data_IF_072915443358
#
_entry.id   IF_072915443358
#
_cell.length_a   1.000
_cell.length_b   1.000
_cell.length_c   1.000
_cell.angle_alpha   90.00
_cell.angle_beta   90.00
_cell.angle_gamma   90.00
#
_symmetry.space_group_name_H-M   'P 1'
#
loop_
_entity.id
_entity.type
_entity.pdbx_description
1 polymer ?
#
# COMPACT_ATOMS: atom_id res chain seq x y z
N UNK A 1 -21.18 -12.85 12.04
CA UNK A 1 -20.47 -14.05 12.47
C UNK A 1 -18.61 -13.15 12.62
N UNK A 2 -18.39 -13.85 14.24
CA UNK A 2 -17.45 -13.26 14.77
C UNK A 2 -16.49 -14.08 14.13
N UNK A 3 -16.20 -14.96 12.80
CA UNK A 3 -15.46 -15.97 12.32
C UNK A 3 -15.14 -15.42 11.10
N UNK A 4 -15.44 -14.55 10.76
CA UNK A 4 -15.43 -14.54 9.17
C UNK A 4 -15.71 -12.72 8.90
N UNK A 5 -15.27 -11.88 9.87
CA UNK A 5 -15.09 -10.55 9.51
C UNK A 5 -13.93 -10.04 9.63
N UNK A 6 -13.38 -9.02 8.99
CA UNK A 6 -12.06 -8.12 8.49
C UNK A 6 -11.74 -7.94 9.80
N UNK A 7 -11.58 -7.83 10.90
CA UNK A 7 -10.91 -7.35 12.07
C UNK A 7 -10.35 -9.04 12.49
N UNK A 8 -11.04 -10.14 12.02
CA UNK A 8 -10.34 -11.46 11.74
C UNK A 8 -9.34 -11.80 11.22
N UNK A 9 -9.82 -11.03 9.80
CA UNK A 9 -7.87 -11.10 9.36
C UNK A 9 -7.24 -10.51 9.63
N UNK A 10 -7.20 -9.30 10.12
CA UNK A 10 -6.33 -8.30 10.94
C UNK A 10 -5.73 -9.37 12.25
N UNK A 11 -6.39 -9.59 12.77
CA UNK A 11 -5.69 -10.78 13.87
C UNK A 11 -4.74 -11.53 13.35
N UNK A 12 -5.44 -12.31 12.16
CA UNK A 12 -4.48 -14.01 11.84
C UNK A 12 -3.44 -13.26 11.36
N UNK A 13 -3.32 -11.97 10.65
CA UNK A 13 -2.06 -11.57 9.77
C UNK A 13 -0.98 -11.53 11.14
N UNK A 14 -1.12 -10.44 12.49
CA UNK A 14 -0.38 -10.45 13.28
C UNK A 14 -0.41 -11.90 14.19
N UNK A 15 -0.84 -12.47 14.28
CA UNK A 15 -0.80 -13.71 14.79
C UNK A 15 0.31 -14.86 13.93
N UNK A 16 0.42 -14.46 12.83
CA UNK A 16 1.36 -15.24 12.01
C UNK A 16 2.52 -14.52 11.62
N UNK A 17 2.57 -13.52 10.63
CA UNK A 17 3.24 -12.90 10.07
C UNK A 17 3.90 -11.77 10.83
N UNK A 18 3.31 -10.96 12.07
CA UNK A 18 3.76 -9.64 12.32
C UNK A 18 3.96 -10.07 14.00
N UNK A 19 4.48 -10.71 14.41
CA UNK A 19 5.18 -11.19 15.77
C UNK A 19 6.04 -10.21 16.23
N UNK A 20 6.24 -9.15 16.76
CA UNK A 20 7.41 -8.59 17.24
C UNK A 20 8.87 -9.13 17.09
N UNK A 21 9.14 -10.63 17.16
CA UNK A 21 10.45 -11.37 17.26
C UNK A 21 10.78 -11.40 15.70
N UNK A 22 9.69 -12.17 15.02
CA UNK A 22 9.78 -11.76 13.39
C UNK A 22 9.92 -10.83 13.21
N UNK A 23 9.56 -9.15 13.48
CA UNK A 23 9.42 -8.48 12.73
C UNK A 23 11.22 -7.99 13.18
N UNK A 24 11.36 -7.73 14.25
CA UNK A 24 12.42 -7.41 14.62
C UNK A 24 13.64 -8.40 13.87
N UNK A 25 13.39 -9.76 13.29
CA UNK A 25 14.82 -10.53 13.14
C UNK A 25 14.76 -9.88 11.62
N UNK A 26 13.48 -9.60 11.13
CA UNK A 26 13.59 -8.70 9.49
C UNK A 26 14.14 -7.84 9.48
N UNK A 27 14.16 -6.98 10.04
CA UNK A 27 14.62 -5.85 10.77
C UNK A 27 16.37 -5.63 10.80
N UNK A 28 16.64 -6.60 11.30
CA UNK A 28 18.28 -6.78 11.28
C UNK A 28 19.16 -7.25 9.90
N UNK A 29 18.17 -8.44 9.50
CA UNK A 29 18.66 -9.34 8.34
C UNK A 29 18.92 -7.72 7.33
N UNK A 30 17.95 -7.23 6.97
CA UNK A 30 17.62 -6.41 6.03
C UNK A 30 18.39 -4.73 6.24
N UNK A 31 18.67 -4.59 7.39
CA UNK A 31 19.16 -3.02 7.67
C UNK A 31 18.38 -2.21 7.43
N UNK A 32 16.94 -2.15 8.29
CA UNK A 32 15.30 -1.33 8.23
C UNK A 32 15.03 -1.13 9.34
N UNK A 33 15.91 -0.78 9.91
CA UNK A 33 15.24 -0.36 11.78
C UNK A 33 14.11 0.82 11.82
N UNK A 34 13.48 1.05 10.75
CA UNK A 34 12.09 1.63 10.86
C UNK A 34 11.01 1.14 9.94
N UNK A 35 11.27 0.03 9.93
CA UNK A 35 10.29 -0.87 8.98
C UNK A 35 8.76 -0.47 9.73
N UNK A 36 7.48 -0.04 8.99
CA UNK A 36 6.75 -0.01 9.68
C UNK A 36 5.51 -0.99 9.46
N UNK A 37 5.72 -1.74 10.16
CA UNK A 37 4.74 -2.84 10.49
C UNK A 37 4.50 -2.48 12.06
N UNK A 38 2.79 -2.17 12.14
CA UNK A 38 2.76 -1.73 13.71
C UNK A 38 2.85 -3.05 15.05
N UNK A 39 3.61 -3.35 16.44
CA UNK A 39 3.65 -3.88 17.44
C UNK A 39 2.09 -3.89 17.70
N UNK A 40 1.68 -5.05 17.34
CA UNK A 40 0.11 -5.43 18.32
C UNK A 40 0.62 -5.64 19.53
N UNK A 41 0.23 -5.18 20.40
CA UNK A 41 0.54 -5.19 21.83
C UNK A 41 -0.59 -5.99 22.55
N UNK A 42 -2.45 -6.35 22.37
CA UNK A 42 -3.30 -7.51 22.42
C UNK A 42 -4.10 -7.43 21.35
N UNK A 43 -4.85 -8.21 21.59
CA UNK A 43 -5.83 -8.54 20.56
C UNK A 43 -7.15 -9.97 21.48
N UNK A 44 -8.55 -9.54 21.57
CA UNK A 44 -9.59 -10.28 22.14
C UNK A 44 -10.59 -10.41 21.33
N UNK A 45 -11.60 -10.83 22.86
CA UNK A 45 -12.84 -10.47 22.57
C UNK A 45 -13.23 -9.94 23.52
N UNK A 46 -14.28 -9.02 23.30
CA UNK A 46 -15.04 -8.09 24.54
C UNK A 46 -16.41 -8.52 24.62
N UNK A 47 -16.96 -9.06 25.66
CA UNK A 47 -18.05 -10.04 25.92
C UNK A 47 -18.10 -11.23 24.42
N UNK A 48 -19.08 -11.30 23.76
CA UNK A 48 -19.65 -12.44 23.10
C UNK A 48 -19.75 -12.11 21.42
N UNK A 49 -19.63 -10.67 21.14
CA UNK A 49 -19.79 -10.19 20.09
C UNK A 49 -18.63 -9.32 19.17
N UNK A 50 -17.95 -8.63 20.16
CA UNK A 50 -17.09 -7.40 19.97
C UNK A 50 -15.09 -8.24 19.89
N UNK A 51 -14.53 -8.03 18.78
CA UNK A 51 -13.16 -8.19 19.08
C UNK A 51 -12.43 -6.78 19.04
N UNK A 52 -11.25 -6.91 19.11
CA UNK A 52 -10.49 -5.90 19.21
C UNK A 52 -8.80 -5.90 19.17
N UNK A 53 -8.46 -5.35 18.92
CA UNK A 53 -6.71 -4.90 18.88
C UNK A 53 -6.23 -3.77 19.35
N UNK A 54 -5.39 -3.83 19.82
CA UNK A 54 -4.71 -2.72 20.70
C UNK A 54 -3.18 -2.43 20.06
N UNK A 55 -2.96 -1.16 20.05
CA UNK A 55 -1.57 -1.21 19.11
C UNK A 55 -1.29 0.26 19.71
N UNK A 56 -0.16 1.04 20.15
CA UNK A 56 0.73 1.85 20.35
C UNK A 56 -0.27 3.04 19.29
N UNK A 57 -0.37 4.32 20.28
CA UNK A 57 -0.51 5.53 19.19
C UNK A 57 0.05 5.42 18.11
N UNK A 58 -0.69 5.24 16.80
CA UNK A 58 -0.16 5.65 15.50
C UNK A 58 0.27 7.00 15.36
N UNK A 59 -0.47 8.02 15.69
CA UNK A 59 -0.40 9.23 15.07
C UNK A 59 -1.37 9.08 14.06
N UNK A 60 -1.35 10.22 13.38
CA UNK A 60 -2.48 10.64 12.37
C UNK A 60 -1.67 10.04 10.82
N UNK A 61 -3.55 9.35 10.34
CA UNK A 61 -3.62 9.04 9.33
C UNK A 61 -2.94 10.32 8.28
N UNK A 62 -2.05 9.41 6.99
CA UNK A 62 -1.70 10.58 5.73
C UNK A 62 -2.96 11.12 4.95
N UNK A 63 -3.83 10.45 5.27
CA UNK A 63 -5.12 11.42 4.55
C UNK A 63 -5.65 12.12 4.96
N UNK A 64 -5.36 12.46 6.84
CA UNK A 64 -6.06 13.58 7.49
C UNK A 64 -4.58 14.38 7.29
N UNK A 65 -3.59 14.21 6.97
CA UNK A 65 -2.58 15.04 6.72
C UNK A 65 -2.61 15.98 5.43
N UNK A 66 -3.10 14.99 4.30
CA UNK A 66 -3.37 16.03 2.93
C UNK A 66 -4.60 16.60 3.02
N UNK A 67 -5.51 16.40 3.96
CA UNK A 67 -6.60 17.13 4.11
C UNK A 67 -6.59 18.17 4.75
N UNK A 68 -5.57 18.63 5.53
CA UNK A 68 -4.86 19.75 5.83
C UNK A 68 -4.69 20.56 4.82
N UNK A 69 -3.99 20.20 3.69
CA UNK A 69 -3.42 20.46 2.58
C UNK A 69 -4.34 20.84 1.16
N UNK A 70 -3.89 20.76 -0.29
CA UNK A 70 -4.22 20.44 -1.00
C UNK A 70 -4.46 18.88 -1.98
N UNK A 71 -4.27 17.91 -0.73
CA UNK A 71 -4.75 16.61 -1.07
C UNK A 71 -3.37 15.95 -1.92
N UNK A 72 -2.33 16.75 -1.93
CA UNK A 72 -1.25 16.77 -2.11
C UNK A 72 0.13 16.39 -1.72
N UNK A 73 0.92 15.60 -2.17
CA UNK A 73 2.13 15.33 -1.80
C UNK A 73 3.03 16.12 -2.89
N UNK A 74 4.63 16.45 -2.30
CA UNK A 74 5.45 17.24 -2.96
C UNK A 74 5.97 15.90 -3.23
N UNK A 75 6.65 15.50 -4.26
CA UNK A 75 7.70 14.73 -5.39
C UNK A 75 8.61 13.95 -3.88
N UNK A 76 9.48 14.55 -3.28
CA UNK A 76 9.96 14.20 -1.95
C UNK A 76 9.14 13.41 -1.08
N UNK A 77 7.95 13.52 -0.63
CA UNK A 77 7.38 13.00 0.26
C UNK A 77 6.79 11.97 0.21
N UNK A 78 6.39 11.85 -0.91
CA UNK A 78 5.77 10.69 -2.06
C UNK A 78 7.09 9.45 -2.06
N UNK A 79 7.85 10.09 -2.84
CA UNK A 79 8.71 8.85 -2.91
C UNK A 79 9.36 8.40 -1.13
N UNK A 80 9.51 9.63 -0.10
CA UNK A 80 10.10 9.08 1.13
C UNK A 80 9.14 8.00 1.26
N UNK A 81 8.01 7.93 1.44
CA UNK A 81 6.59 7.45 1.99
C UNK A 81 6.94 5.77 1.07
N UNK A 82 7.02 5.88 -0.12
CA UNK A 82 6.66 4.62 -0.98
C UNK A 82 7.52 3.61 -1.00
N UNK A 83 8.93 4.64 -0.47
CA UNK A 83 10.29 3.65 -0.19
C UNK A 83 10.13 2.99 1.39
N UNK A 84 9.39 3.96 2.12
CA UNK A 84 9.17 2.89 3.06
C UNK A 84 7.78 1.63 3.38
N UNK A 85 6.53 2.01 2.27
CA UNK A 85 5.67 0.88 2.04
C UNK A 85 6.57 0.12 0.98
N UNK A 86 7.29 0.25 0.04
CA UNK A 86 7.76 -1.20 -0.59
C UNK A 86 8.65 -2.43 0.59
N UNK A 87 9.57 -1.46 1.44
CA UNK A 87 10.12 -2.30 2.73
C UNK A 87 8.87 -2.78 3.36
N UNK A 88 7.58 -2.62 3.87
CA UNK A 88 6.43 -2.95 4.20
C UNK A 88 5.55 -4.06 3.10
N UNK A 89 5.82 -3.72 2.33
CA UNK A 89 5.80 -4.69 1.14
C UNK A 89 6.09 -5.87 1.19
N UNK A 90 7.35 -5.57 0.99
CA UNK A 90 8.45 -7.10 0.89
C UNK A 90 8.33 -7.81 2.39
N UNK A 91 8.38 -7.04 3.48
CA UNK A 91 7.85 -8.29 4.48
C UNK A 91 7.06 -9.05 4.39
N UNK A 92 6.05 -8.31 4.27
CA UNK A 92 4.43 -8.72 4.02
C UNK A 92 4.30 -10.46 3.44
N UNK A 93 4.82 -9.89 1.89
CA UNK A 93 4.80 -10.64 0.68
C UNK A 93 5.85 -12.10 1.41
N UNK A 94 7.07 -11.77 1.66
CA UNK A 94 7.85 -12.60 2.04
C UNK A 94 6.79 -13.87 3.31
N UNK A 95 6.59 -13.20 3.93
CA UNK A 95 5.84 -13.78 5.18
C UNK A 95 3.94 -14.01 4.48
N UNK A 96 4.21 -14.51 3.45
CA UNK A 96 3.00 -15.20 2.89
C UNK A 96 1.72 -14.22 2.59
N UNK A 97 1.67 -13.20 3.05
CA UNK A 97 0.83 -12.24 3.38
C UNK A 97 0.56 -10.73 1.78
N UNK A 98 -0.51 -10.14 1.30
CA UNK A 98 -0.85 -9.35 0.74
C UNK A 98 -1.66 -8.16 1.82
N UNK A 99 -1.41 -7.09 1.86
CA UNK A 99 -2.07 -5.93 2.66
C UNK A 99 -3.61 -5.82 1.90
N UNK A 100 -3.55 -5.70 0.38
CA UNK A 100 -5.24 -6.17 -0.03
C UNK A 100 -5.68 -4.41 -0.05
N UNK A 101 -5.14 -3.59 0.85
CA UNK A 101 -5.58 -1.81 0.37
C UNK A 101 -4.88 -0.85 0.89
N UNK A 102 -3.97 -0.98 0.56
CA UNK A 102 -3.06 0.24 0.22
C UNK A 102 -3.73 1.71 -0.37
N UNK A 103 -3.55 2.76 1.26
CA UNK A 103 -4.22 3.78 0.90
C UNK A 103 -3.41 4.88 1.91
N UNK A 104 -3.77 5.96 1.94
CA UNK A 104 -3.55 6.91 2.76
C UNK A 104 -4.30 6.85 4.00
N UNK A 105 -5.41 6.39 3.48
CA UNK A 105 -6.08 5.90 5.84
C UNK A 105 -5.73 4.90 6.48
N UNK A 106 -4.80 4.22 5.74
CA UNK A 106 -4.27 3.22 6.16
C UNK A 106 -2.73 2.81 6.20
N UNK A 107 -2.17 4.20 6.04
CA UNK A 107 -0.46 5.04 6.59
C UNK A 107 -0.83 5.83 7.67
N UNK A 108 0.06 5.89 8.49
CA UNK A 108 0.14 6.37 9.94
C UNK A 108 1.06 7.50 9.83
N UNK A 109 1.72 8.78 10.40
CA UNK A 109 2.83 9.30 10.60
C UNK A 109 2.56 9.88 11.69
N UNK A 110 3.90 9.88 12.65
CA UNK A 110 3.86 9.82 14.02
C UNK A 110 4.47 11.64 14.04
N UNK A 111 3.62 12.33 14.91
CA UNK A 111 3.28 13.74 14.42
C UNK A 111 4.80 14.03 15.85
N UNK A 112 5.16 13.51 16.30
CA UNK A 112 6.46 13.48 17.06
C UNK A 112 7.46 13.15 16.49
N UNK A 113 7.90 12.40 15.68
CA UNK A 113 8.54 11.90 14.87
C UNK A 113 8.61 11.40 13.51
N UNK A 114 8.11 12.33 12.65
CA UNK A 114 7.78 11.70 11.16
C UNK A 114 9.32 11.08 10.31
N UNK A 115 9.98 10.78 11.43
CA UNK A 115 11.30 9.36 10.85
C UNK A 115 9.97 8.12 10.85
N UNK A 116 9.28 7.95 11.94
CA UNK A 116 8.14 6.93 12.53
C UNK A 116 6.75 7.36 10.79
N UNK A 117 6.40 6.19 10.21
CA UNK A 117 5.58 5.85 8.89
C UNK A 117 5.30 4.32 9.30
N UNK A 118 3.88 4.44 9.55
CA UNK A 118 3.11 2.68 9.68
C UNK A 118 2.53 2.66 8.44
N UNK A 119 2.33 1.23 8.27
CA UNK A 119 1.23 0.79 7.24
C UNK A 119 0.34 0.03 8.05
N UNK A 120 -0.72 0.49 8.10
CA UNK A 120 -1.81 -0.35 9.54
C UNK A 120 -3.18 -0.82 8.75
N UNK A 121 -4.23 -1.00 8.78
CA UNK A 121 -5.26 -1.27 8.45
C UNK A 121 -5.53 -2.95 7.57
N UNK A 122 -4.93 -4.11 8.50
CA UNK A 122 -4.67 -5.75 7.71
C UNK A 122 -6.01 -5.78 7.35
N UNK A 123 -7.10 -5.44 7.31
CA UNK A 123 -8.14 -5.88 7.12
C UNK A 123 -8.61 -6.91 6.04
N UNK A 124 -7.79 -6.40 5.09
CA UNK A 124 -8.08 -6.93 4.16
C UNK A 124 -7.18 -8.04 3.76
N UNK A 125 -6.29 -8.02 4.66
CA UNK A 125 -4.92 -8.86 4.26
C UNK A 125 -5.56 -10.23 4.11
N UNK A 126 -4.62 -10.94 3.06
CA UNK A 126 -4.57 -11.87 2.61
C UNK A 126 -3.65 -13.11 2.01
N UNK A 127 -3.65 -14.38 2.80
CA UNK A 127 -2.24 -15.40 2.88
C UNK A 127 -2.02 -15.73 1.45
N UNK A 128 -1.80 -14.55 -0.10
CA UNK A 128 -1.65 -15.74 -1.00
C UNK A 128 -0.96 -16.40 -1.03
N UNK A 129 0.02 -16.69 -0.58
CA UNK A 129 0.83 -17.84 -0.42
C UNK A 129 1.31 -18.94 0.43
N UNK A 130 -0.06 -19.67 1.37
CA UNK A 130 0.09 -20.54 2.24
C UNK A 130 1.23 -21.44 2.28
N UNK A 131 2.08 -21.67 3.36
CA UNK A 131 2.68 -22.46 3.52
C UNK A 131 3.98 -22.72 1.80
N UNK A 132 4.39 -21.72 0.61
CA UNK A 132 5.05 -21.26 0.32
C UNK A 132 4.67 -21.67 -1.49
N UNK A 133 2.79 -22.13 -1.13
CA UNK A 133 2.03 -22.26 -2.43
C UNK A 133 1.24 -21.15 -2.83
N UNK A 134 1.79 -20.60 -3.65
CA UNK A 134 1.13 -19.31 -4.56
C UNK A 134 -0.32 -19.81 -4.78
N UNK A 135 -1.09 -18.67 -4.34
CA UNK A 135 -3.03 -18.98 -4.92
C UNK A 135 -3.08 -19.18 -6.55
N UNK A 136 -3.91 -20.17 -7.39
CA UNK A 136 -3.76 -19.46 -8.13
C UNK A 136 -5.13 -18.84 -8.40
N UNK A 137 -4.69 -18.17 -9.88
CA UNK A 137 -5.71 -16.56 -10.36
C UNK A 137 -7.11 -17.77 -10.67
N UNK A 138 -7.51 -17.13 -10.30
CA UNK A 138 -9.44 -17.37 -10.46
C UNK A 138 -10.26 -16.16 -9.89
N UNK A 139 -10.84 -15.66 -11.02
CA UNK A 139 -11.93 -14.47 -11.10
C UNK A 139 -13.50 -15.37 -10.12
N UNK A 140 -13.91 -14.49 -9.55
CA UNK A 140 -15.04 -14.69 -8.81
C UNK A 140 -14.63 -15.89 -7.90
N UNK A 141 -13.63 -16.19 -7.30
CA UNK A 141 -13.54 -17.22 -6.41
C UNK A 141 -13.17 -16.40 -5.13
N UNK A 142 -13.35 -15.03 -4.93
CA UNK A 142 -13.46 -13.88 -3.62
C UNK A 142 -14.67 -13.14 -3.90
N UNK A 143 -15.27 -12.42 -2.77
CA UNK A 143 -16.29 -11.34 -3.42
C UNK A 143 -15.39 -10.45 -4.16
N UNK A 144 -16.30 -9.86 -5.10
CA UNK A 144 -15.13 -8.78 -5.95
C UNK A 144 -15.30 -7.22 -5.49
N UNK A 145 -14.63 -6.77 -5.54
CA UNK A 145 -14.53 -5.32 -5.18
C UNK A 145 -14.27 -4.65 -3.78
N UNK A 146 -13.69 -5.66 -3.20
CA UNK A 146 -13.42 -5.79 -1.56
C UNK A 146 -11.85 -4.61 -1.29
N UNK A 147 -12.23 -3.68 -0.78
CA UNK A 147 -10.81 -2.40 -0.35
C UNK A 147 -11.53 -0.77 -1.23
N UNK A 148 -10.65 -0.44 -1.09
CA UNK A 148 -11.14 0.87 -1.51
C UNK A 148 -10.92 1.10 -3.10
N UNK A 149 -12.39 1.26 -3.91
CA UNK A 149 -12.49 0.68 -5.27
C UNK A 149 -11.74 1.90 -5.93
N UNK A 150 -11.18 3.27 -5.69
CA UNK A 150 -10.04 4.00 -5.92
C UNK A 150 -8.70 3.78 -6.13
N UNK A 151 -8.26 2.69 -5.82
CA UNK A 151 -6.77 2.32 -5.30
C UNK A 151 -6.82 0.87 -5.67
N UNK A 152 -8.00 -0.30 -5.44
CA UNK A 152 -7.85 -1.62 -5.35
C UNK A 152 -7.65 -2.02 -6.82
N UNK A 153 -6.68 -3.38 -7.08
CA UNK A 153 -6.25 -3.41 -8.11
C UNK A 153 -7.36 -4.17 -9.03
N UNK A 154 -7.32 -4.35 -10.15
CA UNK A 154 -7.57 -5.37 -11.18
C UNK A 154 -8.15 -6.87 -10.85
N UNK A 155 -7.14 -7.21 -10.30
CA UNK A 155 -7.32 -8.93 -9.60
C UNK A 155 -8.37 -8.83 -8.29
N UNK A 156 -8.81 -7.99 -7.31
CA UNK A 156 -9.35 -7.42 -6.35
C UNK A 156 -11.02 -7.08 -7.07
N UNK A 157 -10.93 -6.21 -8.24
CA UNK A 157 -12.27 -5.71 -8.98
C UNK A 157 -12.65 -7.30 -9.36
N UNK A 158 -12.43 -8.21 -10.00
CA UNK A 158 -12.49 -9.63 -10.59
C UNK A 158 -12.80 -10.53 -10.06
N UNK A 159 -12.75 -10.18 -8.34
CA UNK A 159 -13.25 -11.34 -7.42
C UNK A 159 -11.46 -12.47 -6.91
N UNK A 160 -10.63 -12.18 -7.80
CA UNK A 160 -9.68 -13.06 -7.78
C UNK A 160 -8.83 -12.27 -6.29
N UNK A 161 -8.26 -13.78 -5.75
CA UNK A 161 -6.97 -13.64 -4.71
C UNK A 161 -6.51 -12.55 -4.92
N UNK A 162 -5.71 -11.17 -3.95
CA UNK A 162 -5.12 -10.29 -4.30
C UNK A 162 -3.79 -10.68 -4.18
N UNK A 163 -2.89 -10.42 -5.24
CA UNK A 163 -1.04 -11.01 -5.07
C UNK A 163 -0.70 -9.90 -4.70
N UNK A 164 0.82 -10.06 -4.99
CA UNK A 164 2.16 -9.35 -4.35
C UNK A 164 1.86 -7.90 -5.64
N UNK A 165 1.61 -8.19 -6.90
CA UNK A 165 1.52 -7.35 -7.63
C UNK A 165 -0.04 -6.24 -7.61
N UNK A 166 -1.09 -6.81 -6.84
CA UNK A 166 -2.11 -5.96 -6.61
C UNK A 166 -2.00 -4.81 -5.52
N UNK A 167 -1.01 -5.42 -4.67
CA UNK A 167 -0.10 -4.06 -4.01
C UNK A 167 0.77 -3.27 -4.64
N UNK A 168 1.27 -3.94 -5.22
CA UNK A 168 2.08 -2.67 -5.95
C UNK A 168 1.63 -1.83 -6.84
N UNK A 169 0.30 -2.50 -7.38
CA UNK A 169 -0.98 -1.26 -8.56
C UNK A 169 -1.30 -0.61 -7.44
N UNK A 170 -2.11 -0.81 -6.20
CA UNK A 170 -2.35 0.22 -5.40
C UNK A 170 -1.39 1.05 -5.43
N UNK A 171 -0.37 0.88 -4.69
CA UNK A 171 0.80 1.70 -4.54
C UNK A 171 0.95 2.72 -5.84
N UNK A 172 0.90 2.26 -6.89
CA UNK A 172 0.81 3.08 -7.47
C UNK A 172 0.09 4.14 -8.00
N UNK A 173 -1.35 3.92 -7.73
CA UNK A 173 -2.84 4.25 -7.95
C UNK A 173 -2.40 5.48 -6.69
N UNK A 174 -1.82 5.02 -5.57
CA UNK A 174 -1.88 6.15 -4.41
C UNK A 174 -0.39 7.29 -4.94
N UNK A 175 0.59 6.91 -5.49
CA UNK A 175 1.61 7.57 -5.75
C UNK A 175 1.11 8.75 -6.65
N UNK A 176 0.40 8.43 -7.86
CA UNK A 176 -0.25 8.51 -8.92
C UNK A 176 -0.98 9.97 -8.62
N UNK A 177 -1.91 9.78 -7.63
CA UNK A 177 -3.12 10.47 -7.12
C UNK A 177 -2.50 11.71 -6.04
N UNK A 178 -1.49 11.20 -5.00
CA UNK A 178 -0.79 11.69 -4.10
C UNK A 178 -0.08 13.06 -4.88
N UNK A 179 0.53 12.56 -6.34
CA UNK A 179 1.72 13.87 -6.68
C UNK A 179 0.65 14.41 -7.75
N UNK A 180 -0.43 14.38 -8.64
CA UNK A 180 -1.46 14.69 -9.36
C UNK A 180 -3.00 15.32 -8.55
N UNK A 181 -3.42 14.68 -7.71
CA UNK A 181 -4.65 15.13 -7.38
C UNK A 181 -5.65 14.28 -8.01
N UNK A 182 -5.27 14.02 -8.88
CA UNK A 182 -6.04 12.81 -10.20
C UNK A 182 -5.93 11.50 -10.59
N UNK A 183 -7.13 10.69 -10.44
CA UNK A 183 -7.17 9.34 -11.09
C UNK A 183 -7.99 9.58 -12.06
N UNK A 184 -8.24 8.71 -13.37
CA UNK A 184 -9.21 9.29 -14.28
C UNK A 184 -10.62 8.61 -13.87
N UNK A 185 -11.04 7.51 -13.09
CA UNK A 185 -11.99 6.92 -12.48
C UNK A 185 -12.58 7.32 -10.88
N UNK A 186 -11.95 8.77 -10.71
CA UNK A 186 -11.83 9.03 -9.36
C UNK A 186 -13.65 9.29 -8.86
N UNK A 187 -13.98 10.01 -9.99
CA UNK A 187 -15.51 10.94 -10.23
C UNK A 187 -16.65 9.83 -10.44
N UNK A 188 -16.43 8.67 -10.88
CA UNK A 188 -17.27 7.40 -11.32
C UNK A 188 -16.78 6.27 -10.63
N UNK A 189 -16.89 6.25 -8.88
CA UNK A 189 -16.27 5.23 -8.37
C UNK A 189 -17.96 4.40 -8.14
N UNK A 190 -18.79 4.87 -8.26
CA UNK A 190 -20.37 4.02 -8.37
C UNK A 190 -20.90 3.48 -9.44
N UNK A 191 -19.88 3.66 -10.76
CA UNK A 191 -19.48 2.89 -11.98
C UNK A 191 -19.02 2.32 -12.52
N UNK A 192 -18.82 0.75 -11.27
CA UNK A 192 -17.65 -0.23 -11.23
C UNK A 192 -17.20 -0.69 -13.18
N UNK A 193 -18.13 -1.06 -13.66
CA UNK A 193 -17.70 -1.44 -15.20
C UNK A 193 -16.90 -0.18 -15.81
N UNK A 194 -17.24 1.06 -15.79
CA UNK A 194 -16.02 1.78 -16.26
C UNK A 194 -14.94 1.65 -15.41
N UNK A 195 -15.01 2.04 -14.10
CA UNK A 195 -13.93 2.34 -12.68
C UNK A 195 -12.79 0.85 -13.62
N UNK A 196 -13.42 -0.58 -14.06
CA UNK A 196 -12.92 -1.89 -14.24
C UNK A 196 -12.31 -1.32 -15.95
N UNK A 197 -13.03 -0.90 -16.52
CA UNK A 197 -12.60 -0.87 -18.16
C UNK A 197 -11.27 0.26 -18.28
N UNK A 198 -11.75 1.05 -17.35
CA UNK A 198 -10.24 2.59 -17.36
C UNK A 198 -9.18 2.04 -16.81
N UNK A 199 -9.26 1.10 -15.49
CA UNK A 199 -8.12 0.68 -15.17
C UNK A 199 -7.33 -0.82 -15.86
N UNK A 200 -8.06 -1.37 -16.85
CA UNK A 200 -7.49 -1.97 -17.58
C UNK A 200 -6.94 -1.27 -19.07
N UNK A 201 -7.25 -0.77 -19.14
CA UNK A 201 -6.94 0.58 -20.59
C UNK A 201 -5.45 0.70 -20.07
N UNK A 202 -5.49 1.77 -18.95
CA UNK A 202 -4.39 2.55 -18.72
C UNK A 202 -3.32 1.12 -17.84
N UNK A 203 -3.57 0.30 -17.01
CA UNK A 203 -2.66 -0.64 -17.33
C UNK A 203 -2.16 -1.39 -18.06
N UNK A 204 -2.73 -1.22 -19.60
CA UNK A 204 -1.59 -1.51 -21.05
C UNK A 204 -1.41 -0.42 -21.58
N UNK A 205 -1.75 0.80 -21.03
CA UNK A 205 -1.11 2.69 -21.21
C UNK A 205 -0.97 3.21 -20.12
N UNK A 206 0.28 2.87 -19.54
CA UNK A 206 0.80 3.59 -18.82
C UNK A 206 1.17 5.17 -19.17
N UNK A 207 2.15 5.10 -20.12
CA UNK A 207 2.15 6.05 -20.71
C UNK A 207 0.63 7.25 -20.88
N UNK A 208 -0.67 6.91 -21.62
CA UNK A 208 -1.40 7.47 -21.60
C UNK A 208 -2.00 7.48 -20.30
N UNK A 209 -2.11 6.98 -19.50
CA UNK A 209 -2.48 7.58 -17.98
C UNK A 209 -1.44 8.44 -17.44
N UNK A 210 -0.42 8.72 -17.55
CA UNK A 210 0.47 10.28 -16.77
C UNK A 210 0.22 10.56 -17.80
N UNK A 211 -0.06 10.99 -18.99
CA UNK A 211 0.00 11.79 -19.85
C UNK A 211 -1.44 12.56 -19.60
N UNK A 212 -2.29 11.57 -19.11
CA UNK A 212 -3.81 12.38 -19.25
C UNK A 212 -3.89 12.98 -17.76
N UNK A 213 -3.38 12.22 -16.25
CA UNK A 213 -2.87 12.67 -15.36
C UNK A 213 -2.13 13.80 -15.30
N UNK A 214 -1.33 14.18 -15.44
CA UNK A 214 -0.52 14.85 -15.70
C UNK A 214 -0.49 16.10 -16.60
N UNK A 215 -0.93 16.16 -17.72
CA UNK A 215 -1.50 17.19 -18.62
C UNK A 215 0.13 17.73 -18.94
N UNK A 216 -0.14 19.10 -18.47
CA UNK A 216 0.90 19.89 -18.99
C UNK A 216 2.08 20.06 -18.21
N UNK A 217 2.02 19.18 -16.98
CA UNK A 217 2.87 19.32 -15.71
C UNK A 217 3.80 18.25 -16.37
N UNK A 218 5.27 18.25 -15.61
CA UNK A 218 6.02 17.50 -15.80
C UNK A 218 5.83 16.14 -15.27
N UNK A 219 6.26 14.84 -16.06
CA UNK A 219 6.01 13.80 -15.07
C UNK A 219 7.27 13.16 -14.58
N UNK A 220 7.15 12.54 -13.17
CA UNK A 220 8.58 12.18 -12.51
C UNK A 220 8.95 10.81 -13.35
N UNK A 221 9.82 10.93 -14.21
CA UNK A 221 10.87 9.28 -14.57
C UNK A 221 10.30 8.37 -13.57
N UNK A 222 11.09 8.75 -12.54
CA UNK A 222 10.75 7.79 -11.51
C UNK A 222 9.52 7.17 -11.37
N UNK A 223 8.38 8.20 -11.07
CA UNK A 223 7.21 7.74 -11.16
C UNK A 223 6.58 6.81 -12.04
N UNK A 224 7.28 6.97 -13.63
CA UNK A 224 6.74 6.03 -14.79
C UNK A 224 7.51 4.77 -14.90
N UNK A 225 8.77 5.08 -14.49
CA UNK A 225 9.57 3.64 -14.26
C UNK A 225 8.67 2.40 -13.16
N UNK A 226 8.24 3.18 -12.17
CA UNK A 226 7.99 2.49 -11.28
C UNK A 226 6.38 1.99 -11.34
N UNK A 227 5.37 2.61 -12.35
CA UNK A 227 4.29 2.41 -12.83
C UNK A 227 4.04 1.83 -13.97
N UNK A 228 5.48 1.45 -14.66
CA UNK A 228 5.28 0.53 -15.56
C UNK A 228 6.26 -0.90 -15.10
N UNK A 229 6.72 -0.95 -14.32
CA UNK A 229 7.32 -2.17 -13.72
C UNK A 229 6.33 -2.66 -12.89
N UNK A 230 5.45 -2.19 -11.95
CA UNK A 230 4.15 -2.63 -11.58
C UNK A 230 3.11 -3.06 -12.29
N UNK A 231 2.94 -2.55 -13.41
CA UNK A 231 1.70 -2.95 -14.17
C UNK A 231 2.20 -4.20 -15.02
N UNK A 232 3.47 -4.34 -15.22
CA UNK A 232 3.57 -5.31 -15.92
C UNK A 232 3.83 -7.06 -15.61
N UNK A 233 3.69 -6.48 -14.10
CA UNK A 233 4.09 -8.02 -13.23
C UNK A 233 2.79 -9.20 -13.65
N UNK A 234 3.24 -10.41 -14.15
CA UNK A 234 2.83 -11.37 -13.66
C UNK A 234 2.04 -11.73 -12.30
N UNK A 235 0.81 -12.29 -12.40
CA UNK A 235 0.05 -12.85 -11.32
C UNK A 235 0.90 -13.34 -10.12
N UNK A 236 1.23 -14.55 -10.47
CA UNK A 236 2.45 -15.19 -9.66
C UNK A 236 3.91 -14.99 -9.31
N UNK A 237 4.26 -14.09 -9.95
CA UNK A 237 5.49 -13.23 -10.01
C UNK A 237 5.86 -12.74 -8.87
N UNK A 238 7.43 -12.77 -8.58
CA UNK A 238 7.90 -12.09 -7.45
C UNK A 238 8.52 -10.74 -7.57
N UNK A 239 7.57 -9.87 -7.26
CA UNK A 239 8.66 -8.45 -7.58
C UNK A 239 10.26 -8.04 -7.29
N UNK A 240 10.87 -7.36 -8.00
CA UNK A 240 11.73 -6.88 -7.57
C UNK A 240 12.15 -5.84 -6.52
N UNK A 241 11.52 -5.92 -5.45
CA UNK A 241 11.62 -4.88 -4.66
C UNK A 241 12.56 -3.75 -4.72
N UNK A 242 13.85 -4.04 -4.99
CA UNK A 242 14.99 -3.45 -4.84
C UNK A 242 15.28 -2.37 -6.48
N UNK A 243 14.85 -2.80 -7.57
CA UNK A 243 14.85 -1.93 -8.67
C UNK A 243 13.32 -1.38 -8.22
N UNK A 244 12.49 -1.51 -7.71
CA UNK A 244 11.51 -0.62 -7.57
C UNK A 244 11.98 0.76 -6.65
N UNK A 245 12.38 -0.04 -5.47
CA UNK A 245 13.16 1.37 -4.67
C UNK A 245 13.87 1.77 -5.21
N UNK A 246 14.90 1.22 -5.86
CA UNK A 246 15.89 2.50 -6.63
C UNK A 246 15.51 3.79 -7.78
N UNK A 247 14.39 3.34 -8.06
CA UNK A 247 13.34 4.13 -9.26
C UNK A 247 13.17 5.81 -8.35
N UNK A 248 12.86 5.29 -7.01
CA UNK A 248 12.03 6.36 -6.27
C UNK A 248 13.51 6.87 -5.23
N UNK A 249 15.04 5.75 -4.98
CA UNK A 249 15.67 6.31 -3.96
C UNK A 249 16.47 7.34 -4.58
N UNK A 250 16.88 7.18 -5.86
CA UNK A 250 17.63 7.84 -6.96
C UNK A 250 17.50 9.60 -6.87
N UNK A 251 16.09 9.97 -7.48
CA UNK A 251 15.80 10.89 -7.08
C UNK A 251 15.72 11.73 -5.70
N UNK A 252 15.27 11.02 -4.41
CA UNK A 252 15.40 11.34 -3.16
C UNK A 252 17.14 12.02 -3.47
N UNK A 253 18.28 11.29 -2.99
CA UNK A 253 19.41 11.10 -3.10
C UNK A 253 19.83 12.47 -3.77
N UNK A 254 19.20 12.81 -5.14
CA UNK A 254 19.66 14.33 -6.00
C UNK A 254 18.78 15.05 -5.37
N UNK A 255 17.90 15.07 -4.02
CA UNK A 255 17.30 16.07 -3.72
C UNK A 255 18.03 16.42 -2.21
N UNK A 256 18.87 15.38 -2.67
CA UNK A 256 20.12 15.41 -0.41
C UNK A 256 18.98 14.96 0.32
N UNK A 257 18.32 13.63 0.40
CA UNK A 257 17.18 13.04 1.01
C UNK A 257 17.52 11.79 1.21
N UNK A 258 17.25 11.31 2.36
CA UNK A 258 17.49 9.82 2.58
C UNK A 258 15.49 9.38 2.35
N UNK A 259 14.83 8.16 2.20
CA UNK A 259 14.06 8.09 2.47
C UNK A 259 13.30 8.12 4.02
N UNK A 260 14.55 7.74 4.79
CA UNK A 260 14.16 7.35 6.20
C UNK A 260 14.23 8.52 7.32
N UNK A 261 14.81 9.64 6.45
CA UNK A 261 14.74 11.20 7.02
C UNK A 261 13.56 11.67 7.88
N UNK A 262 13.41 12.58 8.43
CA UNK A 262 11.91 13.55 8.95
C UNK A 262 11.46 13.24 7.47
N UNK A 263 9.58 12.85 7.08
CA UNK A 263 8.98 13.22 6.21
C UNK A 263 9.26 15.26 5.93
N UNK A 264 8.77 14.96 4.58
CA UNK A 264 8.75 16.33 3.81
C UNK A 264 7.22 16.91 4.00
N UNK A 265 6.68 16.46 5.08
CA UNK A 265 4.81 17.12 5.12
C UNK A 265 4.60 18.15 6.19
N UNK A 266 3.98 19.11 6.04
CA UNK A 266 3.70 19.52 7.01
C UNK A 266 2.50 19.06 8.04
N UNK A 267 2.79 18.63 9.04
CA UNK A 267 1.65 18.06 10.14
C UNK A 267 1.24 19.46 10.94
N UNK A 268 -0.12 19.73 11.16
CA UNK A 268 -0.18 20.66 12.22
C UNK A 268 -0.75 19.79 13.24
N UNK A 269 -0.18 20.15 14.41
CA UNK A 269 -0.61 19.50 15.89
C UNK A 269 -1.73 18.95 16.02
#
# INVERSE_FOLDING_TARGET
DVKDGKIYNEQNFFQRAAKKATVEKWKKLHSVPLLGIPDCLGFGLHGDNYRFLVFPDLGRTLQSILDDGLNLLREKAAFQIAVRLLDCLEYIHENEYVHGDITAENIYVNPLDLTEVTLAGYCFAFRYCPGGKHVALREGSRTPHEGTLEFISLDSHKGAGPSRRSDLESLGYCLLKWLCGFLPWSDELTKIETVVEKKERYKRDVTGLLQLCFRQKVIPEALQSFLQQAMALEYEERPDYEALRQFLRRPLEKMRASAYDSLDVRVVP
#
